data_IF_436185070258
#
_entry.id   IF_436185070258
#
_cell.length_a   1.000
_cell.length_b   1.000
_cell.length_c   1.000
_cell.angle_alpha   90.00
_cell.angle_beta   90.00
_cell.angle_gamma   90.00
#
_symmetry.space_group_name_H-M   'P 1'
#
loop_
_entity.id
_entity.type
_entity.pdbx_description
1 polymer ?
#
# COMPACT_ATOMS: atom_id res chain seq x y z
N UNK A 1 -11.76 -12.89 16.07
CA UNK A 1 -11.16 -14.06 16.50
C UNK A 1 -9.83 -15.01 17.29
N UNK A 2 -8.85 -14.20 15.81
CA UNK A 2 -7.37 -15.05 15.41
C UNK A 2 -6.34 -14.72 16.17
N UNK A 3 -6.61 -13.22 16.56
CA UNK A 3 -5.98 -12.30 18.02
C UNK A 3 -5.96 -12.53 19.03
N UNK A 4 -4.74 -13.10 19.61
CA UNK A 4 -5.28 -13.36 21.10
C UNK A 4 -3.48 -12.78 21.87
N UNK A 5 -3.48 -13.23 23.26
CA UNK A 5 -2.57 -12.74 24.03
C UNK A 5 -1.24 -13.28 23.86
N UNK A 6 -0.91 -14.17 22.56
CA UNK A 6 0.04 -14.94 22.07
C UNK A 6 0.80 -14.72 20.77
N UNK A 7 0.20 -13.35 19.92
CA UNK A 7 -0.03 -12.48 19.00
C UNK A 7 1.02 -11.31 19.11
N UNK A 8 2.14 -11.64 18.60
CA UNK A 8 2.87 -10.46 18.43
C UNK A 8 2.91 -9.20 17.71
N UNK A 9 2.83 -9.79 16.27
CA UNK A 9 2.48 -9.07 15.29
C UNK A 9 1.42 -9.52 14.26
N UNK A 10 0.48 -8.85 14.01
CA UNK A 10 -0.11 -8.42 12.64
C UNK A 10 0.27 -7.80 11.62
N UNK A 11 0.57 -8.49 10.46
CA UNK A 11 0.69 -8.17 9.48
C UNK A 11 -0.68 -8.10 8.02
N UNK A 12 -0.72 -7.12 7.41
CA UNK A 12 -2.32 -7.11 6.70
C UNK A 12 -2.02 -6.29 5.25
N UNK A 13 -2.44 -6.48 4.43
CA UNK A 13 -2.74 -5.27 3.48
C UNK A 13 -3.72 -4.73 3.78
N UNK A 14 -3.89 -3.16 3.68
CA UNK A 14 -4.72 -2.16 3.94
C UNK A 14 -6.26 -2.59 2.59
N UNK A 15 -5.48 -3.03 1.85
CA UNK A 15 -6.23 -3.36 0.39
C UNK A 15 -5.84 -4.44 0.20
N UNK A 16 -6.58 -5.70 0.25
CA UNK A 16 -6.87 -6.95 -0.57
C UNK A 16 -6.40 -6.94 -2.08
N UNK A 17 -5.31 -7.11 -2.63
CA UNK A 17 -4.62 -6.96 -3.91
C UNK A 17 -5.98 -7.86 -5.43
N UNK A 18 -6.33 -8.75 -4.52
CA UNK A 18 -7.98 -9.54 -5.34
C UNK A 18 -8.79 -8.76 -5.58
N UNK A 19 -9.63 -8.44 -4.58
CA UNK A 19 -11.11 -8.43 -4.99
C UNK A 19 -10.87 -6.75 -4.24
N UNK A 20 -10.26 -5.88 -3.94
CA UNK A 20 -10.19 -4.68 -3.46
C UNK A 20 -11.16 -4.25 -2.31
N UNK A 21 -11.03 -5.50 -1.80
CA UNK A 21 -11.33 -5.12 0.02
C UNK A 21 -10.32 -4.09 1.01
N UNK A 22 -11.17 -3.21 1.37
CA UNK A 22 -10.41 -2.67 2.43
C UNK A 22 -10.22 -2.95 3.38
N UNK A 23 -9.72 -2.86 4.37
CA UNK A 23 -9.71 -3.31 6.21
C UNK A 23 -9.88 -2.24 6.99
N UNK A 24 -10.44 -2.57 7.69
CA UNK A 24 -10.63 -1.53 8.61
C UNK A 24 -9.09 -1.21 9.23
N UNK A 25 -8.20 -0.88 9.26
CA UNK A 25 -6.93 -0.49 10.37
C UNK A 25 -7.43 -0.14 11.41
N UNK A 26 -8.57 0.69 11.82
CA UNK A 26 -8.94 0.85 13.41
C UNK A 26 -9.37 0.41 13.75
N UNK A 27 -10.12 -0.72 13.77
CA UNK A 27 -10.47 -1.89 14.50
C UNK A 27 -9.16 -3.00 14.39
N UNK A 28 -8.35 -3.23 13.62
CA UNK A 28 -7.53 -3.74 13.34
C UNK A 28 -6.74 -3.22 14.53
N UNK A 29 -6.45 -2.42 14.34
CA UNK A 29 -4.89 -1.68 15.29
C UNK A 29 -5.26 -1.70 16.79
N UNK A 30 -6.63 -1.48 17.01
CA UNK A 30 -7.02 -1.46 18.88
C UNK A 30 -7.09 -2.74 18.60
N UNK A 31 -7.39 -3.78 18.25
CA UNK A 31 -7.44 -4.72 18.38
C UNK A 31 -6.27 -5.41 18.98
N UNK A 32 -5.62 -5.44 17.98
CA UNK A 32 -3.75 -5.66 18.12
C UNK A 32 -3.64 -5.41 19.73
N UNK A 33 -3.76 -4.17 19.64
CA UNK A 33 -3.35 -3.12 20.91
C UNK A 33 -3.54 -3.34 22.37
N UNK A 34 -5.03 -4.31 22.17
CA UNK A 34 -5.64 -4.58 23.04
C UNK A 34 -5.10 -5.73 24.00
N UNK A 35 -4.12 -6.77 22.71
CA UNK A 35 -3.72 -7.98 23.23
C UNK A 35 -2.42 -8.00 23.15
N UNK A 36 -1.59 -6.44 23.37
CA UNK A 36 -0.16 -6.46 23.43
C UNK A 36 0.60 -6.63 21.88
N UNK A 37 0.23 -7.32 20.95
CA UNK A 37 0.27 -6.84 19.30
C UNK A 37 0.82 -5.61 19.03
N UNK A 38 1.46 -5.95 18.01
CA UNK A 38 2.11 -4.30 17.02
C UNK A 38 1.43 -4.83 15.35
N UNK A 39 0.98 -3.94 14.86
CA UNK A 39 0.74 -3.87 13.30
C UNK A 39 1.10 -3.29 12.41
N UNK A 40 1.67 -4.18 11.29
CA UNK A 40 2.30 -3.58 10.01
C UNK A 40 1.16 -3.79 9.39
N UNK A 41 1.78 -2.49 8.54
CA UNK A 41 0.68 -2.72 7.51
C UNK A 41 0.67 -2.33 5.55
N UNK A 42 0.78 -2.98 5.06
CA UNK A 42 0.54 -3.03 3.51
C UNK A 42 0.20 -1.85 2.50
N UNK A 43 0.63 -0.73 2.18
CA UNK A 43 -0.17 0.10 1.57
C UNK A 43 -0.07 -0.02 0.46
N UNK A 44 0.58 -1.11 -0.81
CA UNK A 44 1.03 -1.28 -1.61
C UNK A 44 -0.09 -0.66 -2.65
N UNK A 45 -1.31 -0.90 -2.31
CA UNK A 45 -2.55 -0.63 -2.84
C UNK A 45 -3.59 0.32 -2.02
N UNK A 46 -3.20 1.39 -1.77
CA UNK A 46 -3.61 2.02 -0.82
C UNK A 46 -3.31 3.72 -0.90
N UNK A 47 -1.88 3.43 -1.00
CA UNK A 47 -0.79 4.70 -0.75
C UNK A 47 -1.26 5.56 -2.16
N UNK A 48 -1.16 7.07 -1.65
CA UNK A 48 -1.77 7.52 -3.26
C UNK A 48 -3.21 7.77 -3.84
N UNK A 49 -4.32 6.95 -3.19
CA UNK A 49 -5.26 6.74 -3.45
C UNK A 49 -6.38 6.58 -2.47
N UNK A 50 -6.45 6.29 -1.53
CA UNK A 50 -7.12 6.29 0.00
C UNK A 50 -6.51 7.17 0.97
N UNK A 51 -6.70 7.77 1.69
CA UNK A 51 -6.84 8.85 2.57
C UNK A 51 -6.47 7.91 3.73
N UNK A 52 -5.05 7.88 4.43
CA UNK A 52 -4.63 7.29 5.74
C UNK A 52 -3.81 7.97 6.60
N UNK A 53 -4.52 7.99 7.92
CA UNK A 53 -3.87 8.97 8.86
C UNK A 53 -3.33 7.90 9.87
N UNK A 54 -2.23 7.38 9.43
CA UNK A 54 -1.52 6.24 10.34
C UNK A 54 -1.08 6.62 11.97
N UNK A 55 -0.33 7.73 12.08
CA UNK A 55 -0.52 8.06 13.43
C UNK A 55 -1.63 8.15 14.27
N UNK A 56 -2.57 8.72 13.82
CA UNK A 56 -4.14 9.17 14.43
C UNK A 56 -4.52 7.34 14.72
N UNK A 57 -4.06 6.92 13.80
CA UNK A 57 -4.72 5.00 14.04
C UNK A 57 -4.05 4.42 15.11
N UNK A 58 -2.48 5.26 15.41
CA UNK A 58 -1.48 4.14 16.19
C UNK A 58 -0.67 3.04 15.37
N UNK A 59 -1.06 2.98 13.93
CA UNK A 59 -0.29 1.81 13.42
C UNK A 59 1.02 1.79 13.75
N UNK A 60 1.69 0.68 13.73
CA UNK A 60 3.04 0.69 14.46
C UNK A 60 4.27 0.91 13.32
N UNK A 61 3.91 0.04 11.72
CA UNK A 61 5.08 0.10 10.80
C UNK A 61 3.87 0.33 9.95
N UNK A 62 4.25 0.83 8.42
CA UNK A 62 3.83 0.36 7.43
C UNK A 62 4.82 0.32 5.77
N UNK A 63 4.80 -0.34 5.26
CA UNK A 63 4.88 -0.53 4.22
C UNK A 63 4.43 -0.55 2.83
N UNK A 64 5.39 0.34 1.76
CA UNK A 64 4.45 0.44 0.44
C UNK A 64 5.06 0.47 -0.74
N UNK A 65 4.85 0.79 -2.31
CA UNK A 65 5.67 0.91 -3.11
C UNK A 65 5.58 1.78 -3.85
N UNK A 66 6.37 2.58 -4.58
CA UNK A 66 6.49 4.23 -5.29
C UNK A 66 5.84 3.85 -6.89
N UNK A 67 5.75 2.83 -7.01
CA UNK A 67 5.54 2.48 -8.97
C UNK A 67 3.99 2.63 -9.04
N UNK A 68 2.90 2.38 -8.13
CA UNK A 68 1.58 2.26 -8.19
C UNK A 68 1.17 3.23 -8.45
N UNK A 69 0.02 3.83 -6.92
CA UNK A 69 -0.17 5.27 -6.97
C UNK A 69 0.61 6.23 -6.85
N UNK A 70 1.35 6.05 -6.38
CA UNK A 70 2.37 6.88 -6.50
C UNK A 70 3.33 7.71 -7.44
N UNK A 71 3.06 7.01 -8.89
CA UNK A 71 3.64 6.88 -10.41
C UNK A 71 4.98 6.74 -10.15
N UNK A 72 5.68 6.80 -9.19
CA UNK A 72 6.81 7.14 -9.62
C UNK A 72 7.68 5.82 -10.61
N UNK A 73 6.96 4.68 -11.20
CA UNK A 73 7.53 3.98 -12.40
C UNK A 73 7.85 2.70 -11.94
N UNK A 74 8.39 2.08 -13.03
CA UNK A 74 8.92 0.87 -12.67
C UNK A 74 10.65 1.08 -12.46
N UNK A 75 10.48 0.84 -11.18
CA UNK A 75 12.26 0.92 -10.48
C UNK A 75 12.33 1.73 -9.54
N UNK A 76 10.87 2.71 -8.96
CA UNK A 76 10.68 3.43 -7.77
C UNK A 76 10.63 2.63 -6.50
N UNK A 77 11.65 3.01 -5.75
CA UNK A 77 11.41 2.79 -4.26
C UNK A 77 10.58 2.29 -3.45
N UNK A 78 10.39 1.26 -2.76
CA UNK A 78 9.42 1.03 -1.84
C UNK A 78 9.86 2.41 -0.71
N UNK A 79 8.84 2.82 0.35
CA UNK A 79 8.82 2.92 1.50
C UNK A 79 8.47 2.23 2.84
N UNK A 80 9.45 2.69 3.75
CA UNK A 80 9.07 2.28 5.39
C UNK A 80 8.93 3.66 6.05
N UNK A 81 7.10 3.22 6.70
CA UNK A 81 6.72 4.36 7.88
C UNK A 81 7.13 3.40 9.11
N UNK A 82 8.07 4.09 10.32
CA UNK A 82 7.80 3.37 11.44
C UNK A 82 7.41 4.70 12.28
N UNK A 83 6.17 4.14 13.25
CA UNK A 83 5.89 4.72 14.18
C UNK A 83 6.95 5.71 15.18
N UNK A 84 7.06 7.09 15.51
CA UNK A 84 7.83 7.65 16.33
C UNK A 84 8.06 7.28 17.80
N UNK A 85 7.24 6.40 18.11
CA UNK A 85 7.38 5.25 19.64
C UNK A 85 8.41 4.99 19.68
N UNK A 86 8.39 4.13 18.45
CA UNK A 86 9.68 2.97 17.76
C UNK A 86 10.85 3.13 17.39
N UNK A 87 11.43 4.23 16.40
CA UNK A 87 12.08 4.72 15.82
C UNK A 87 13.39 4.81 16.89
N UNK A 88 13.47 4.83 17.87
CA UNK A 88 14.27 4.75 18.80
C UNK A 88 14.81 3.30 19.96
N UNK A 89 13.92 2.87 19.68
CA UNK A 89 13.52 1.55 20.50
C UNK A 89 13.71 -0.08 19.83
N UNK A 90 13.43 0.06 18.66
CA UNK A 90 13.95 -1.21 18.16
C UNK A 90 15.55 -0.80 17.45
N UNK A 91 16.52 -2.37 17.91
CA UNK A 91 17.34 -2.17 16.83
C UNK A 91 17.09 -3.02 15.36
N UNK A 92 17.47 -2.59 14.77
CA UNK A 92 17.53 -2.77 12.79
C UNK A 92 18.71 -3.36 12.76
N UNK A 93 18.20 -5.20 12.29
CA UNK A 93 19.13 -5.92 11.44
C UNK A 93 19.98 -6.03 10.51
N UNK A 94 19.15 -5.35 9.64
CA UNK A 94 19.70 -4.92 8.13
C UNK A 94 20.72 -3.69 8.64
N UNK A 95 21.54 -3.32 9.37
CA UNK A 95 22.66 -2.46 9.60
C UNK A 95 23.07 -2.06 8.26
N UNK A 96 23.33 -0.57 8.14
CA UNK A 96 24.46 -1.09 7.01
C UNK A 96 25.01 0.70 6.95
N UNK A 97 25.77 1.53 6.16
CA UNK A 97 26.27 2.47 5.93
C UNK A 97 25.90 3.62 6.01
N UNK A 98 25.16 3.68 5.11
CA UNK A 98 23.84 4.89 5.15
C UNK A 98 23.22 5.10 6.56
N UNK A 99 22.99 3.98 6.88
CA UNK A 99 22.33 4.06 8.59
C UNK A 99 23.35 4.69 9.70
N UNK A 100 24.37 4.61 9.21
CA UNK A 100 25.07 4.98 9.98
C UNK A 100 25.26 6.66 10.69
N UNK A 101 25.67 6.97 12.00
CA UNK A 101 25.38 8.40 12.36
C UNK A 101 26.45 9.42 11.67
N UNK A 102 27.43 8.93 11.46
CA UNK A 102 28.63 9.16 10.28
C UNK A 102 29.32 8.44 9.72
N UNK A 103 28.47 8.23 8.35
CA UNK A 103 28.59 7.23 7.43
C UNK A 103 29.87 7.49 6.61
N UNK A 104 30.85 8.50 6.60
CA UNK A 104 32.19 8.77 5.96
C UNK A 104 33.30 9.00 6.63
N UNK A 105 32.68 8.77 7.90
CA UNK A 105 33.89 8.63 9.16
C UNK A 105 34.60 7.39 9.28
N UNK A 106 34.15 5.74 8.59
CA UNK A 106 34.12 4.90 8.21
C UNK A 106 35.04 4.25 9.40
N UNK A 107 34.04 4.67 10.58
CA UNK A 107 34.26 3.50 11.91
C UNK A 107 33.92 2.51 11.83
N UNK A 108 34.94 1.55 12.85
CA UNK A 108 34.66 0.32 13.01
C UNK A 108 33.40 0.03 13.94
N UNK A 109 33.34 0.98 14.52
CA UNK A 109 31.62 1.02 15.44
C UNK A 109 30.96 1.34 14.90
N UNK A 110 29.33 0.24 14.69
CA UNK A 110 28.27 0.81 14.12
C UNK A 110 27.55 1.79 15.09
N UNK A 111 27.07 2.84 14.80
CA UNK A 111 26.53 3.75 15.82
C UNK A 111 25.26 3.86 15.12
N UNK A 112 24.10 3.82 15.18
CA UNK A 112 22.90 4.52 14.41
C UNK A 112 22.68 5.60 14.11
N UNK A 113 21.92 6.02 13.26
CA UNK A 113 21.64 7.40 13.17
C UNK A 113 20.07 7.50 14.20
N UNK A 114 19.94 8.43 14.61
CA UNK A 114 18.57 8.40 15.31
C UNK A 114 17.20 8.98 14.54
N UNK A 115 16.07 8.31 14.84
CA UNK A 115 14.79 8.49 14.56
C UNK A 115 14.79 7.43 12.72
N UNK A 116 14.49 8.00 12.05
CA UNK A 116 13.84 6.59 10.74
C UNK A 116 14.68 6.56 9.91
N UNK A 117 16.14 7.34 10.19
CA UNK A 117 17.18 7.39 8.90
C UNK A 117 18.12 6.23 9.43
N UNK A 118 17.69 5.64 10.65
CA UNK A 118 18.01 4.46 10.73
C UNK A 118 18.26 2.69 9.94
N UNK A 119 16.90 3.06 9.36
CA UNK A 119 16.70 1.96 8.68
C UNK A 119 17.23 2.25 7.27
N UNK A 120 17.74 2.76 6.89
CA UNK A 120 18.60 3.20 6.07
C UNK A 120 19.33 2.29 5.77
N UNK A 121 20.32 1.32 5.28
CA UNK A 121 20.65 0.42 4.86
C UNK A 121 22.29 0.85 3.64
N UNK A 122 21.88 0.48 2.28
CA UNK A 122 22.91 0.69 1.10
C UNK A 122 22.81 2.01 0.52
N UNK A 123 23.30 2.68 -0.18
CA UNK A 123 23.12 3.54 -1.13
C UNK A 123 21.87 3.33 -2.12
N UNK A 124 21.01 4.31 -1.98
CA UNK A 124 19.96 4.13 -2.46
C UNK A 124 19.78 4.78 -3.84
N UNK A 125 19.03 3.71 -4.88
CA UNK A 125 18.64 3.87 -6.32
C UNK A 125 18.77 5.11 -6.83
N UNK A 126 19.35 6.18 -7.30
CA UNK A 126 19.16 7.50 -7.44
C UNK A 126 17.91 7.58 -8.45
N UNK A 127 17.97 6.80 -9.60
CA UNK A 127 17.04 7.09 -10.95
C UNK A 127 15.89 6.47 -10.49
N UNK A 128 15.88 5.59 -9.61
CA UNK A 128 14.15 5.34 -9.26
C UNK A 128 13.68 6.38 -8.37
N UNK A 129 14.67 7.05 -7.03
CA UNK A 129 14.57 8.10 -6.06
C UNK A 129 14.14 9.22 -6.93
N UNK A 130 14.56 9.94 -7.91
CA UNK A 130 14.30 10.96 -8.74
C UNK A 130 12.94 10.94 -9.62
N UNK A 131 13.04 9.46 -10.38
CA UNK A 131 11.55 9.74 -10.90
C UNK A 131 10.24 9.33 -9.84
N UNK A 132 10.56 8.73 -8.42
CA UNK A 132 9.50 9.20 -7.37
C UNK A 132 9.60 10.92 -7.37
N UNK A 133 10.61 11.32 -6.72
CA UNK A 133 10.70 12.75 -6.54
C UNK A 133 9.83 13.31 -7.54
N UNK A 134 10.09 13.28 -8.40
CA UNK A 134 9.37 13.76 -9.38
C UNK A 134 7.86 13.81 -9.48
N UNK A 135 7.50 12.77 -9.46
CA UNK A 135 6.04 12.02 -9.49
C UNK A 135 5.42 12.81 -8.30
N UNK A 136 6.32 12.84 -7.27
CA UNK A 136 5.73 13.76 -6.36
C UNK A 136 5.21 14.82 -6.01
N UNK A 137 5.95 15.48 -7.35
CA UNK A 137 5.58 17.08 -7.37
C UNK A 137 4.22 16.96 -7.65
N UNK A 138 3.94 16.27 -8.54
CA UNK A 138 1.77 16.25 -8.73
C UNK A 138 0.99 16.27 -7.54
N UNK A 139 1.46 15.25 -6.65
CA UNK A 139 0.91 15.47 -5.76
C UNK A 139 1.07 17.12 -4.33
N UNK A 140 1.94 18.07 -4.59
CA UNK A 140 1.26 19.12 -3.96
C UNK A 140 0.55 19.88 -4.08
N UNK A 141 -0.14 20.04 -5.18
CA UNK A 141 -1.43 20.23 -5.36
C UNK A 141 -2.71 19.80 -5.33
N UNK A 142 -2.74 18.41 -5.28
CA UNK A 142 -3.75 17.37 -5.08
C UNK A 142 -4.48 16.87 -3.59
N UNK A 143 -5.52 17.29 -3.29
CA UNK A 143 -6.11 16.87 -2.08
C UNK A 143 -6.34 15.40 -2.42
N UNK A 144 -5.70 14.37 -1.46
CA UNK A 144 -5.72 12.93 -1.69
C UNK A 144 -7.72 12.44 -1.32
N UNK A 145 -8.51 13.42 -1.13
CA UNK A 145 -9.72 13.37 -0.88
C UNK A 145 -10.48 13.17 -1.82
N UNK A 146 -10.09 13.83 -2.65
CA UNK A 146 -11.24 14.16 -4.70
C UNK A 146 -10.20 13.34 -5.14
N UNK A 147 -9.04 12.69 -5.14
CA UNK A 147 -8.98 11.37 -5.57
C UNK A 147 -9.50 10.31 -5.34
N UNK A 148 -9.62 9.88 -3.99
CA UNK A 148 -10.84 9.18 -3.34
C UNK A 148 -11.75 9.28 -3.85
N UNK A 149 -12.54 10.70 -3.72
CA UNK A 149 -13.76 10.57 -4.60
C UNK A 149 -13.75 10.25 -6.08
N UNK A 150 -13.30 10.87 -6.66
CA UNK A 150 -12.96 10.25 -8.26
C UNK A 150 -12.69 8.79 -8.51
N UNK A 151 -12.57 8.19 -7.91
CA UNK A 151 -11.52 6.78 -7.86
C UNK A 151 -13.29 5.80 -7.84
N UNK A 152 -13.07 6.33 -6.60
CA UNK A 152 -15.39 5.35 -5.95
C UNK A 152 -16.14 5.98 -7.19
N UNK A 153 -16.14 7.20 -7.93
CA UNK A 153 -16.99 7.37 -8.70
C UNK A 153 -16.65 6.49 -9.85
N UNK A 154 -15.73 6.44 -10.40
CA UNK A 154 -14.91 5.55 -11.61
C UNK A 154 -15.42 4.20 -11.48
N UNK A 155 -15.32 3.51 -10.53
CA UNK A 155 -15.68 2.05 -9.89
C UNK A 155 -16.62 2.11 -9.84
N UNK A 156 -17.90 2.66 -9.61
CA UNK A 156 -19.23 2.45 -8.98
C UNK A 156 -19.36 2.56 -10.79
N UNK A 157 -19.55 3.52 -11.56
CA UNK A 157 -19.82 3.58 -12.96
C UNK A 157 -19.49 2.04 -13.27
N UNK A 158 -18.46 1.80 -13.50
CA UNK A 158 -17.95 0.69 -14.01
C UNK A 158 -18.66 -0.56 -13.61
N UNK A 159 -18.90 -0.48 -11.79
CA UNK A 159 -19.70 -1.57 -11.77
C UNK A 159 -21.03 -1.53 -12.39
N UNK A 160 -21.75 -0.33 -12.13
CA UNK A 160 -23.13 -0.17 -12.64
C UNK A 160 -23.65 -0.26 -13.93
N UNK A 161 -21.98 -0.40 -15.03
CA UNK A 161 -22.15 -0.42 -16.72
C UNK A 161 -22.38 -2.35 -16.75
N UNK A 162 -21.48 -2.95 -15.64
CA UNK A 162 -21.31 -4.26 -16.04
C UNK A 162 -22.34 -4.52 -15.39
N UNK A 163 -23.32 -4.63 -14.63
CA UNK A 163 -24.22 -5.17 -13.83
C UNK A 163 -25.51 -4.88 -14.63
N UNK A 164 -25.91 -4.06 -15.16
CA UNK A 164 -26.83 -3.02 -16.40
C UNK A 164 -26.59 -3.93 -17.76
N UNK A 165 -25.41 -5.03 -18.32
CA UNK A 165 -25.55 -4.90 -19.47
C UNK A 165 -25.58 -6.85 -19.42
N UNK A 166 -26.70 -6.72 -20.17
CA UNK A 166 -27.09 -8.61 -19.88
C UNK A 166 -25.90 -9.42 -20.89
N UNK A 167 -24.99 -8.92 -21.60
CA UNK A 167 -24.23 -9.54 -22.10
C UNK A 167 -23.00 -9.95 -21.18
N UNK A 168 -23.05 -9.52 -20.10
CA UNK A 168 -21.98 -9.88 -19.18
C UNK A 168 -22.60 -10.59 -18.06
N UNK A 169 -23.57 -10.63 -17.91
CA UNK A 169 -24.64 -11.48 -17.36
C UNK A 169 -23.93 -12.84 -16.65
N UNK A 170 -22.58 -13.08 -17.14
CA UNK A 170 -21.45 -14.23 -16.52
C UNK A 170 -20.60 -13.99 -15.86
N UNK A 171 -20.37 -12.24 -15.66
CA UNK A 171 -19.23 -11.73 -15.35
C UNK A 171 -20.09 -11.90 -13.83
N UNK A 172 -18.86 -12.91 -12.74
CA UNK A 172 -19.48 -12.30 -11.35
C UNK A 172 -18.23 -10.86 -11.01
N UNK A 173 -18.85 -10.04 -10.16
CA UNK A 173 -18.27 -9.06 -9.44
C UNK A 173 -17.64 -9.42 -8.64
N UNK A 174 -16.78 -9.67 -7.85
CA UNK A 174 -15.56 -10.01 -6.55
C UNK A 174 -15.10 -9.17 -5.95
N UNK A 175 -15.24 -7.96 -6.73
CA UNK A 175 -15.07 -6.91 -5.73
C UNK A 175 -16.35 -5.96 -4.90
N UNK A 176 -16.24 -5.55 -3.55
CA UNK A 176 -16.97 -4.89 -2.62
C UNK A 176 -18.39 -3.85 -3.67
N UNK A 177 -19.14 -4.07 -3.17
CA UNK A 177 -20.35 -3.17 -3.81
C UNK A 177 -20.17 -1.53 -3.16
N UNK A 178 -20.18 -2.10 -1.34
CA UNK A 178 -20.03 -0.86 -0.87
C UNK A 178 -18.29 -0.15 -0.70
N UNK A 179 -19.19 1.11 -1.28
CA UNK A 179 -17.54 2.52 -1.93
C UNK A 179 -17.25 2.45 -0.23
N UNK A 180 -17.32 2.21 0.83
CA UNK A 180 -16.57 2.49 1.99
C UNK A 180 -15.42 1.39 2.52
N UNK A 181 -16.16 0.20 2.22
CA UNK A 181 -15.31 -0.98 1.95
C UNK A 181 -14.52 -1.85 0.52
N UNK A 182 -14.52 -0.55 -0.35
CA UNK A 182 -13.97 -1.00 -1.90
C UNK A 182 -12.88 -0.40 -2.16
N UNK A 183 -11.75 -0.44 -2.39
CA UNK A 183 -10.89 0.28 -2.84
C UNK A 183 -10.82 1.06 -4.41
N UNK A 184 -9.72 0.89 -5.22
CA UNK A 184 -9.25 1.63 -6.43
C UNK A 184 -9.56 0.69 -7.39
N UNK A 185 -9.95 -0.69 -7.57
CA UNK A 185 -9.70 -1.74 -8.48
C UNK A 185 -11.36 -2.05 -7.88
N UNK A 186 -11.60 -2.69 -9.62
CA UNK A 186 -12.90 -3.70 -9.15
C UNK A 186 -12.53 -5.03 -10.00
N UNK A 187 -12.82 -5.82 -9.51
CA UNK A 187 -12.72 -7.29 -9.79
C UNK A 187 -13.72 -8.17 -10.44
N UNK A 188 -13.35 -9.00 -11.48
CA UNK A 188 -14.86 -9.44 -12.06
C UNK A 188 -13.97 -11.10 -12.25
N UNK A 189 -14.74 -12.20 -11.79
CA UNK A 189 -15.02 -13.48 -11.91
C UNK A 189 -15.40 -13.83 -13.11
N UNK A 190 -14.79 -15.03 -14.10
CA UNK A 190 -15.66 -15.81 -15.26
C UNK A 190 -14.00 -16.83 -15.35
N UNK A 191 -14.87 -18.05 -15.34
CA UNK A 191 -14.14 -19.49 -15.51
C UNK A 191 -13.29 -19.03 -17.09
N UNK A 192 -13.33 -18.11 -18.12
CA UNK A 192 -12.80 -18.20 -19.36
C UNK A 192 -11.89 -16.88 -19.01
N UNK A 193 -11.72 -16.58 -17.47
CA UNK A 193 -11.15 -15.23 -17.44
C UNK A 193 -9.75 -14.82 -17.91
N UNK A 194 -8.95 -15.97 -18.07
CA UNK A 194 -7.64 -15.71 -18.87
C UNK A 194 -7.90 -15.08 -20.31
N UNK A 195 -8.94 -15.78 -21.13
CA UNK A 195 -8.86 -15.84 -22.69
C UNK A 195 -9.83 -14.46 -22.59
N UNK A 196 -10.69 -13.79 -21.37
CA UNK A 196 -11.18 -12.70 -21.92
C UNK A 196 -10.29 -11.83 -21.64
N UNK A 197 -8.98 -11.46 -20.53
CA UNK A 197 -8.32 -10.51 -20.39
C UNK A 197 -7.23 -10.41 -21.73
N UNK A 198 -6.89 -11.76 -22.16
CA UNK A 198 -5.86 -11.95 -23.75
C UNK A 198 -6.62 -11.27 -24.56
N UNK A 199 -8.01 -11.58 -24.34
CA UNK A 199 -8.70 -10.68 -25.69
C UNK A 199 -8.63 -8.94 -25.75
N UNK A 200 -8.96 -8.87 -24.68
CA UNK A 200 -8.92 -7.23 -24.09
C UNK A 200 -8.16 -6.67 -24.50
N UNK A 201 -6.52 -7.17 -24.50
CA UNK A 201 -5.76 -6.49 -24.51
C UNK A 201 -4.84 -6.38 -25.77
N UNK A 202 -5.05 -7.40 -26.51
CA UNK A 202 -5.40 -7.54 -28.06
C UNK A 202 -6.17 -6.86 -29.03
N UNK A 203 -7.41 -6.41 -28.06
CA UNK A 203 -8.11 -5.24 -28.62
C UNK A 203 -7.99 -3.68 -27.85
N UNK A 204 -6.68 -3.22 -27.13
CA UNK A 204 -6.15 -2.40 -26.84
C UNK A 204 -6.50 -1.78 -25.27
N UNK A 205 -7.32 -3.29 -24.64
CA UNK A 205 -7.62 -2.81 -23.26
C UNK A 205 -7.35 -3.19 -22.12
N UNK A 206 -5.83 -2.33 -21.54
CA UNK A 206 -5.36 -3.17 -20.20
C UNK A 206 -5.42 -3.69 -19.08
N UNK A 207 -5.73 -4.64 -18.99
CA UNK A 207 -6.20 -5.47 -17.28
C UNK A 207 -5.27 -6.25 -17.08
N UNK A 208 -5.53 -6.83 -15.73
CA UNK A 208 -4.79 -7.61 -15.03
C UNK A 208 -5.55 -8.85 -14.62
N UNK A 209 -4.50 -9.87 -14.79
CA UNK A 209 -5.34 -11.48 -14.33
C UNK A 209 -4.72 -12.00 -12.99
N UNK A 210 -5.52 -12.47 -12.13
CA UNK A 210 -4.86 -12.76 -10.93
C UNK A 210 -5.43 -14.57 -10.60
#
# INVERSE_FOLDING_TARGET
EEINDETNLIMISHVNFRNGYVNDLKVITETAHRHGAMVLVDLSHSAGVIPIELDALGVDFAVGCGYKFLNGGPGAPAFLYVNQRHQNKVEQPLSGWMGHRSPFEFSADYIPRPGIAQYQSGTPGIIGLSALDEAMTLWADIDIKDVRRKSTALTTLFIDKVQNAAELSDLEIVSPLDVETRGSQVSLSHPDGYEIVQAMIASGVICDYR
#
